data_IF_244135432915
#
_entry.id   IF_244135432915
#
_cell.length_a   1.000
_cell.length_b   1.000
_cell.length_c   1.000
_cell.angle_alpha   90.00
_cell.angle_beta   90.00
_cell.angle_gamma   90.00
#
_symmetry.space_group_name_H-M   'P 1'
#
loop_
_entity.id
_entity.type
_entity.pdbx_description
1 polymer ?
#
# COMPACT_ATOMS: atom_id res chain seq x y z
N UNK A 1 -1.08 20.66 -11.44
CA UNK A 1 -0.16 19.65 -10.52
C UNK A 1 -0.57 19.78 -8.94
N UNK A 2 -0.85 18.54 -8.19
CA UNK A 2 -1.56 18.64 -6.87
C UNK A 2 0.01 18.57 -6.47
N UNK A 3 0.76 19.02 -5.27
CA UNK A 3 1.78 18.72 -4.38
C UNK A 3 1.46 17.25 -4.16
N UNK A 4 2.60 16.52 -3.43
CA UNK A 4 2.62 15.33 -2.58
C UNK A 4 2.04 15.59 -1.15
N UNK A 5 2.45 17.00 -0.80
CA UNK A 5 1.64 17.30 0.95
C UNK A 5 0.26 17.25 0.15
N UNK A 6 0.01 18.05 -0.42
CA UNK A 6 -1.39 18.15 -0.30
C UNK A 6 -2.40 17.21 -0.61
N UNK A 7 -1.78 16.07 -1.94
CA UNK A 7 -2.11 14.59 -1.82
C UNK A 7 -2.28 13.64 -0.30
N UNK A 8 -1.48 13.55 0.49
CA UNK A 8 -0.90 12.95 1.51
C UNK A 8 -2.17 13.61 2.70
N UNK A 9 -2.33 14.90 2.28
CA UNK A 9 -3.54 15.56 3.22
C UNK A 9 -4.91 14.98 2.72
N UNK A 10 -4.99 15.10 1.71
CA UNK A 10 -6.13 14.90 0.93
C UNK A 10 -6.72 13.43 1.09
N UNK A 11 -5.69 12.39 1.12
CA UNK A 11 -5.61 11.05 1.46
C UNK A 11 -6.35 11.00 2.60
N UNK A 12 -5.74 11.69 3.95
CA UNK A 12 -5.91 11.49 5.53
C UNK A 12 -7.02 11.97 5.74
N UNK A 13 -7.66 13.53 4.95
CA UNK A 13 -9.34 13.38 5.44
C UNK A 13 -10.58 12.49 4.36
N UNK A 14 -9.51 11.81 3.64
CA UNK A 14 -11.08 10.55 3.20
C UNK A 14 -10.87 9.69 4.20
N UNK A 15 -9.66 9.55 4.31
CA UNK A 15 -9.70 8.15 5.41
C UNK A 15 -10.52 8.49 6.52
N UNK A 16 -10.31 9.56 7.20
CA UNK A 16 -11.25 9.87 8.25
C UNK A 16 -12.60 9.90 8.09
N UNK A 17 -13.22 10.34 6.47
CA UNK A 17 -14.37 9.96 6.93
C UNK A 17 -15.04 8.74 6.67
N UNK A 18 -14.10 7.46 6.24
CA UNK A 18 -14.87 6.07 6.32
C UNK A 18 -13.96 5.18 7.73
N UNK A 19 -13.80 6.29 8.89
CA UNK A 19 -12.94 5.81 10.46
C UNK A 19 -12.08 4.99 9.41
N UNK A 20 -11.06 4.99 8.58
CA UNK A 20 -9.90 4.42 8.37
C UNK A 20 -9.78 3.47 8.06
N UNK A 21 -10.99 2.45 7.68
CA UNK A 21 -11.47 1.12 7.28
C UNK A 21 -11.44 1.28 6.02
N UNK A 22 -11.08 0.69 5.45
CA UNK A 22 -11.21 0.15 4.20
C UNK A 22 -11.01 -1.56 3.60
N UNK A 23 -11.63 -1.99 2.84
CA UNK A 23 -11.48 -3.26 2.54
C UNK A 23 -9.66 -3.31 1.69
N UNK A 24 -9.84 -2.46 0.72
CA UNK A 24 -8.14 -2.57 -0.32
C UNK A 24 -7.90 -1.55 -0.65
N UNK A 25 -6.59 -2.17 -0.26
CA UNK A 25 -5.60 -0.51 -0.68
C UNK A 25 -5.01 -0.90 -1.88
N UNK A 26 -4.22 -0.21 -2.99
CA UNK A 26 -3.32 -0.23 -4.08
C UNK A 26 -3.01 0.92 -4.05
N UNK A 27 -1.44 0.86 -4.24
CA UNK A 27 -0.24 1.82 -4.68
C UNK A 27 0.67 1.09 -5.34
N UNK A 28 1.34 2.18 -6.15
CA UNK A 28 2.47 1.81 -6.50
C UNK A 28 3.32 1.42 -5.59
N UNK A 29 4.16 1.88 -4.72
CA UNK A 29 5.41 2.40 -3.51
C UNK A 29 4.36 1.40 -2.84
N UNK A 30 5.57 0.97 -1.60
CA UNK A 30 5.18 0.29 -1.03
C UNK A 30 5.63 0.87 0.74
N UNK A 31 4.78 0.18 1.79
CA UNK A 31 5.13 1.22 3.30
C UNK A 31 6.41 0.88 3.57
N UNK A 32 7.13 1.82 4.18
CA UNK A 32 8.55 2.33 4.38
C UNK A 32 9.55 0.58 5.07
N UNK A 33 8.66 0.03 6.22
CA UNK A 33 9.12 -1.01 6.29
C UNK A 33 8.95 -2.45 5.45
N UNK A 34 8.42 -1.97 4.38
CA UNK A 34 8.20 -3.17 3.80
C UNK A 34 9.18 -2.63 2.52
N UNK A 35 9.44 -2.07 2.26
CA UNK A 35 10.38 -1.21 0.52
C UNK A 35 11.68 -1.80 1.75
N UNK A 36 11.70 -1.31 2.76
CA UNK A 36 13.18 -1.66 3.42
C UNK A 36 13.82 -2.79 3.70
N UNK A 37 12.63 -3.83 3.55
CA UNK A 37 12.76 -5.21 3.67
C UNK A 37 13.22 -6.02 1.83
N UNK A 38 12.61 -5.48 1.02
CA UNK A 38 12.62 -5.82 -0.45
C UNK A 38 13.92 -5.11 -0.86
N UNK A 39 13.97 -3.70 -0.63
CA UNK A 39 15.57 -3.34 -0.49
C UNK A 39 16.81 -4.61 -0.55
N UNK A 40 16.45 -5.01 0.82
CA UNK A 40 17.91 -5.71 1.85
C UNK A 40 17.55 -6.80 0.77
N UNK A 41 16.37 -7.75 0.92
CA UNK A 41 16.93 -8.94 0.05
C UNK A 41 16.68 -8.77 -1.58
N UNK A 42 17.28 -8.03 -2.21
CA UNK A 42 17.40 -8.04 -3.11
C UNK A 42 18.96 -6.46 -3.62
N UNK A 43 19.03 -7.02 -2.48
CA UNK A 43 20.95 -6.03 -2.41
C UNK A 43 21.12 -5.25 -2.64
N UNK A 44 19.90 -4.25 -2.81
CA UNK A 44 19.59 -3.05 -3.12
C UNK A 44 19.56 -1.82 -2.06
N UNK A 45 20.03 -0.59 -2.34
CA UNK A 45 20.18 0.56 -1.14
C UNK A 45 18.92 0.88 -0.97
N UNK A 46 18.35 0.90 -0.31
CA UNK A 46 17.32 1.59 0.30
C UNK A 46 17.77 3.16 0.89
N UNK A 47 16.77 3.38 0.44
CA UNK A 47 16.25 5.14 0.17
C UNK A 47 15.53 5.44 1.01
N UNK A 48 15.47 6.26 1.92
CA UNK A 48 13.87 6.81 3.09
C UNK A 48 13.57 7.82 1.88
N UNK A 49 12.15 8.25 2.07
CA UNK A 49 11.63 8.52 1.07
C UNK A 49 10.71 9.09 1.84
N UNK A 50 9.94 10.39 1.55
CA UNK A 50 9.01 10.71 2.06
C UNK A 50 7.22 9.46 1.82
N UNK A 51 6.90 9.38 0.47
CA UNK A 51 5.97 8.85 0.44
C UNK A 51 6.32 7.34 1.15
N UNK A 52 6.96 7.25 0.88
CA UNK A 52 7.35 4.86 1.78
C UNK A 52 7.19 5.80 2.91
N UNK A 53 7.35 6.49 4.03
CA UNK A 53 7.00 6.73 5.46
C UNK A 53 5.48 7.45 5.55
N UNK A 54 4.95 8.05 4.39
CA UNK A 54 3.51 8.24 4.53
C UNK A 54 2.71 7.06 4.30
N UNK A 55 3.34 6.09 3.37
CA UNK A 55 2.93 4.64 3.60
C UNK A 55 2.72 4.18 4.76
N UNK A 56 4.11 4.02 5.40
CA UNK A 56 3.84 2.95 6.52
C UNK A 56 3.08 4.00 7.94
N UNK A 57 2.94 4.78 7.76
CA UNK A 57 1.75 5.65 8.79
C UNK A 57 0.06 5.29 8.46
N UNK A 58 -0.34 4.93 7.33
CA UNK A 58 -1.00 4.60 6.51
C UNK A 58 -1.25 3.24 7.31
N UNK A 59 -0.33 2.52 7.41
CA UNK A 59 -0.15 0.92 6.79
C UNK A 59 -0.23 0.58 8.78
N UNK A 60 0.25 1.44 9.06
CA UNK A 60 0.22 1.31 10.77
C UNK A 60 -1.73 1.57 11.67
N UNK A 61 -2.32 2.69 10.83
CA UNK A 61 -3.48 2.72 11.40
C UNK A 61 -4.69 2.47 10.52
N UNK A 62 -4.30 2.39 8.84
CA UNK A 62 -5.22 1.30 8.28
C UNK A 62 -5.90 -0.34 8.76
N UNK A 63 -7.55 -0.18 8.64
CA UNK A 63 -7.88 -1.62 8.94
C UNK A 63 -8.29 -1.96 7.23
N UNK A 64 -7.61 -2.70 7.08
CA UNK A 64 -7.80 -3.49 5.50
C UNK A 64 -7.76 -4.57 5.72
N UNK A 65 -8.50 -5.49 4.64
CA UNK A 65 -7.92 -6.75 3.91
C UNK A 65 -6.71 -7.39 3.37
N UNK A 66 -6.97 -6.23 2.46
CA UNK A 66 -5.21 -6.45 1.23
C UNK A 66 -5.05 -5.11 1.01
N UNK A 67 -3.68 -4.88 0.96
CA UNK A 67 -2.91 -4.26 0.23
C UNK A 67 -2.07 -4.46 -0.71
N UNK A 68 -1.92 -4.09 -2.17
CA UNK A 68 -1.40 -4.61 -3.24
C UNK A 68 -0.69 -3.35 -3.70
N UNK A 69 0.74 -3.81 -4.28
CA UNK A 69 1.74 -2.68 -4.35
C UNK A 69 2.84 -3.37 -5.29
N UNK A 70 2.81 -2.54 -6.50
CA UNK A 70 3.89 -3.11 -7.54
C UNK A 70 5.39 -2.13 -6.89
N UNK A 71 6.43 -1.95 -8.13
CA UNK A 71 7.61 -1.54 -8.35
C UNK A 71 8.46 -1.99 -8.37
N UNK A 72 8.71 -3.45 -7.31
CA UNK A 72 9.45 -4.33 -6.87
C UNK A 72 9.91 -5.90 -7.28
N UNK A 73 8.89 -5.62 -8.74
CA UNK A 73 8.56 -6.57 -9.37
C UNK A 73 8.86 -7.81 -9.15
N UNK A 74 7.57 -8.00 -8.33
CA UNK A 74 7.94 -9.55 -7.97
C UNK A 74 6.28 -9.91 -7.47
N UNK A 75 6.09 -11.35 -7.74
CA UNK A 75 4.32 -11.56 -7.36
C UNK A 75 4.83 -12.46 -6.34
N UNK A 76 4.41 -12.17 -5.16
CA UNK A 76 4.08 -13.00 -3.80
C UNK A 76 3.36 -11.98 -2.51
N UNK A 77 2.95 -13.11 -1.86
CA UNK A 77 2.14 -12.36 -0.58
C UNK A 77 3.71 -12.36 0.38
N UNK A 78 3.58 -11.31 0.71
CA UNK A 78 4.34 -10.82 2.07
C UNK A 78 4.35 -11.38 2.76
N UNK A 79 3.16 -10.70 3.67
CA UNK A 79 2.19 -11.49 4.90
C UNK A 79 1.04 -12.17 4.47
N UNK A 80 -0.11 -11.85 5.60
CA UNK A 80 -1.24 -12.15 5.41
C UNK A 80 -1.96 -11.01 5.21
N UNK A 81 -1.28 -9.80 4.92
CA UNK A 81 -2.35 -8.55 4.07
C UNK A 81 -1.42 -7.76 3.14
N UNK A 82 -0.51 -7.94 2.82
CA UNK A 82 0.23 -7.14 1.65
C UNK A 82 1.24 -8.03 1.03
N UNK A 83 0.36 -8.04 -0.66
CA UNK A 83 0.71 -8.88 -1.48
C UNK A 83 1.81 -7.54 -2.99
N UNK A 84 2.70 -8.27 -3.32
CA UNK A 84 3.72 -7.71 -4.45
C UNK A 84 2.99 -7.84 -5.60
N UNK A 85 2.51 -7.54 -6.54
CA UNK A 85 2.54 -7.89 -7.58
C UNK A 85 3.47 -7.03 -8.89
N UNK A 86 3.49 -8.04 -9.88
CA UNK A 86 3.98 -7.58 -11.02
C UNK A 86 3.30 -8.11 -12.33
N UNK A 87 3.47 -9.14 -12.71
CA UNK A 87 2.41 -9.95 -13.36
C UNK A 87 1.55 -10.84 -13.96
N UNK A 88 1.22 -10.97 -12.15
CA UNK A 88 -0.01 -11.74 -11.76
C UNK A 88 -1.11 -10.87 -11.55
N UNK A 89 -2.55 -11.80 -12.23
CA UNK A 89 -3.31 -11.29 -11.79
C UNK A 89 -4.69 -11.63 -10.78
N UNK A 90 -4.49 -10.64 -9.49
CA UNK A 90 -5.06 -11.49 -8.49
C UNK A 90 -6.48 -11.03 -7.99
N UNK A 91 -7.37 -11.79 -8.27
CA UNK A 91 -8.98 -11.64 -7.90
C UNK A 91 -8.70 -10.88 -6.53
N UNK A 92 -9.94 -9.86 -6.38
CA UNK A 92 -9.36 -9.04 -4.59
C UNK A 92 -10.71 -9.78 -4.08
N UNK A 93 -11.53 -10.48 -4.57
CA UNK A 93 -12.79 -11.14 -3.89
C UNK A 93 -11.63 -12.66 -3.16
N UNK A 94 -10.66 -13.04 -3.68
CA UNK A 94 -10.00 -14.08 -3.15
C UNK A 94 -9.11 -14.06 -2.52
N UNK A 95 -8.91 -12.55 -1.93
CA UNK A 95 -7.64 -11.72 -0.94
C UNK A 95 -8.48 -11.90 -0.01
N UNK A 96 -10.42 -11.44 0.00
CA UNK A 96 -11.11 -11.31 1.50
C UNK A 96 -12.29 -10.80 0.67
N UNK A 97 -13.52 -11.61 1.54
CA UNK A 97 -15.03 -11.33 1.42
C UNK A 97 -15.10 -10.00 0.19
N UNK A 98 -16.72 -10.27 -0.17
CA UNK A 98 -16.59 -9.49 -1.21
C UNK A 98 -16.61 -7.88 -0.39
N UNK A 99 -16.36 -6.60 -0.86
CA UNK A 99 -15.93 -5.65 -0.33
C UNK A 99 -16.88 -4.62 -0.87
N UNK A 100 -16.82 -3.22 -0.93
CA UNK A 100 -17.30 -1.79 -1.06
C UNK A 100 -16.30 -0.85 -1.07
N UNK A 101 -15.31 -1.06 -0.12
CA UNK A 101 -14.66 0.52 -0.12
C UNK A 101 -12.90 -0.21 -0.55
N UNK A 102 -12.17 0.49 -1.68
CA UNK A 102 -11.39 0.32 -2.27
C UNK A 102 -10.21 1.88 -1.75
N UNK A 103 -9.29 1.94 -1.59
CA UNK A 103 -8.04 3.14 -2.07
C UNK A 103 -6.97 2.52 -2.57
N UNK A 104 -7.03 3.09 -3.62
CA UNK A 104 -6.18 3.53 -4.48
C UNK A 104 -5.50 4.79 -4.16
N UNK A 105 -4.51 4.94 -4.10
CA UNK A 105 -3.57 5.77 -3.82
C UNK A 105 -1.87 5.52 -3.82
N UNK A 106 -1.22 6.71 -4.46
CA UNK A 106 -0.26 7.33 -4.56
C UNK A 106 0.59 6.14 -5.04
#
# INVERSE_FOLDING_TARGET
>A
MTDLVEEMEHCRASLDRVGWKVDYVVTHEAPADLAEQLCREREREYLDDRLQRFLGELDGRLGCRAWFFGHYHGDEWRDARHRLIYRDIVPVEDAAPASRNLLEAL
#
